data_IF_608575368318
#
_entry.id   IF_608575368318
#
_cell.length_a   1.000
_cell.length_b   1.000
_cell.length_c   1.000
_cell.angle_alpha   90.00
_cell.angle_beta   90.00
_cell.angle_gamma   90.00
#
_symmetry.space_group_name_H-M   'P 1'
#
loop_
_entity.id
_entity.type
_entity.pdbx_description
1 polymer ?
#
# COMPACT_ATOMS: atom_id res chain seq x y z
N UNK A 1 26.41 0.12 -17.91
CA UNK A 1 25.70 1.35 -17.30
C UNK A 1 24.13 1.55 -17.35
N UNK A 2 24.43 2.19 -19.09
CA UNK A 2 22.78 2.03 -19.25
C UNK A 2 21.98 0.90 -18.85
N UNK A 3 22.28 -0.35 -19.00
CA UNK A 3 21.04 -1.15 -18.71
C UNK A 3 20.44 -1.07 -17.33
N UNK A 4 21.66 -0.91 -16.54
CA UNK A 4 21.33 -0.92 -14.79
C UNK A 4 20.64 0.35 -14.46
N UNK A 5 20.65 1.55 -14.97
CA UNK A 5 19.44 2.42 -14.67
C UNK A 5 18.15 1.83 -15.75
N UNK A 6 18.27 1.36 -16.35
CA UNK A 6 17.24 1.06 -17.29
C UNK A 6 16.37 0.32 -16.49
N UNK A 7 16.43 -0.85 -16.11
CA UNK A 7 16.22 -1.81 -14.98
C UNK A 7 15.68 -0.98 -13.57
N UNK A 8 16.68 -0.15 -12.63
CA UNK A 8 15.74 0.46 -11.64
C UNK A 8 14.77 1.39 -12.52
N UNK A 9 14.68 2.02 -13.63
CA UNK A 9 13.90 2.89 -13.99
C UNK A 9 12.49 2.00 -14.21
N UNK A 10 12.76 0.95 -14.30
CA UNK A 10 11.18 -0.03 -15.26
C UNK A 10 10.90 -0.67 -13.59
N UNK A 11 11.78 -1.43 -12.55
CA UNK A 11 11.43 -1.62 -11.36
C UNK A 11 10.40 0.07 -10.94
N UNK A 12 11.08 0.90 -10.48
CA UNK A 12 10.58 2.03 -10.17
C UNK A 12 9.02 2.39 -10.51
N UNK A 13 8.54 2.25 -12.05
CA UNK A 13 7.50 2.49 -12.37
C UNK A 13 6.35 1.39 -12.41
N UNK A 14 7.20 -0.03 -11.92
CA UNK A 14 6.72 -0.93 -11.56
C UNK A 14 5.95 -1.29 -10.38
N UNK A 15 6.87 -0.22 -9.45
CA UNK A 15 6.14 -0.09 -8.05
C UNK A 15 5.13 1.06 -7.91
N UNK A 16 5.30 2.38 -8.47
CA UNK A 16 3.91 3.23 -8.99
C UNK A 16 3.42 2.88 -9.13
N UNK A 17 2.79 1.57 -10.08
CA UNK A 17 1.99 0.67 -10.57
C UNK A 17 1.34 -0.33 -9.11
N UNK A 18 2.08 -0.78 -8.39
CA UNK A 18 1.69 -1.77 -7.41
C UNK A 18 1.19 -0.38 -6.26
N UNK A 19 1.97 0.60 -5.79
CA UNK A 19 0.89 1.39 -4.96
C UNK A 19 -0.08 1.40 -5.15
N UNK A 20 -0.10 2.16 -6.46
CA UNK A 20 -2.00 2.41 -6.79
C UNK A 20 -2.44 1.31 -6.54
N UNK A 21 -2.12 0.48 -6.90
CA UNK A 21 -3.39 -1.20 -6.72
C UNK A 21 -3.41 -0.89 -5.18
N UNK A 22 -2.55 -1.06 -4.22
CA UNK A 22 -2.29 -1.15 -2.48
C UNK A 22 -3.85 -0.05 -2.60
N UNK A 23 -3.36 1.16 -2.76
CA UNK A 23 -4.29 2.97 -2.55
C UNK A 23 -5.51 2.39 -3.34
N UNK A 24 -6.25 1.39 -4.44
CA UNK A 24 -7.36 1.07 -5.04
C UNK A 24 -8.25 0.08 -3.89
N UNK A 25 -7.32 -0.98 -3.58
CA UNK A 25 -7.60 -1.99 -2.79
C UNK A 25 -8.12 -1.38 -0.94
N UNK A 26 -7.01 -0.44 -0.29
CA UNK A 26 -7.57 0.00 0.82
C UNK A 26 -8.76 1.00 0.81
N UNK A 27 -9.12 1.44 -0.19
CA UNK A 27 -10.77 2.77 -0.68
C UNK A 27 -11.29 1.72 -0.84
N UNK A 28 -11.24 0.36 -1.39
CA UNK A 28 -12.39 -0.28 -1.67
C UNK A 28 -12.59 -1.29 -0.34
N UNK A 29 -11.71 -1.50 0.72
CA UNK A 29 -12.08 -1.81 2.39
C UNK A 29 -12.87 -1.33 2.71
N UNK A 30 -12.39 0.16 2.14
CA UNK A 30 -13.42 1.78 3.06
C UNK A 30 -14.29 1.91 3.02
N UNK A 31 -14.66 1.10 1.22
CA UNK A 31 -16.42 1.27 0.75
C UNK A 31 -16.93 0.66 0.90
N UNK A 32 -16.60 -0.58 1.19
CA UNK A 32 -17.08 -1.92 2.02
C UNK A 32 -17.77 -2.07 3.12
N UNK A 33 -16.68 -1.02 3.98
CA UNK A 33 -17.15 -0.83 5.38
C UNK A 33 -18.23 0.25 5.86
N UNK A 34 -18.22 1.76 4.38
CA UNK A 34 -18.90 2.84 4.54
C UNK A 34 -20.51 1.77 3.72
N UNK A 35 -20.72 0.83 3.30
CA UNK A 35 -21.62 -0.07 3.05
C UNK A 35 -22.93 -0.69 3.90
N UNK A 36 -21.48 -1.06 4.48
CA UNK A 36 -22.35 -1.69 5.68
C UNK A 36 -22.60 -0.85 6.98
N UNK A 37 -22.00 -0.06 7.29
CA UNK A 37 -22.50 0.96 8.59
C UNK A 37 -23.93 1.87 7.66
N UNK A 38 -24.22 2.18 6.09
CA UNK A 38 -25.19 2.62 5.68
C UNK A 38 -26.48 1.72 6.16
N UNK A 39 -26.57 0.07 6.17
CA UNK A 39 -27.32 -0.82 6.51
C UNK A 39 -27.71 -1.05 7.68
N UNK A 40 -29.00 -1.08 8.00
CA UNK A 40 -29.45 -1.57 9.58
C UNK A 40 -28.61 -2.81 10.16
N UNK A 41 -27.49 -2.90 10.65
CA UNK A 41 -26.38 -3.67 11.02
C UNK A 41 -26.40 -3.62 12.72
N UNK A 42 -26.14 -5.12 12.97
CA UNK A 42 -26.33 -4.89 14.88
C UNK A 42 -25.08 -4.36 15.42
N UNK A 43 -25.47 -3.59 16.02
CA UNK A 43 -24.44 -2.41 16.54
C UNK A 43 -24.11 -3.22 17.54
N UNK A 44 -23.60 -4.37 18.07
CA UNK A 44 -22.96 -5.05 18.84
C UNK A 44 -21.29 -5.38 17.84
N UNK A 45 -21.95 -5.47 16.69
CA UNK A 45 -20.57 -5.12 15.55
C UNK A 45 -19.81 -3.86 15.27
N UNK A 46 -20.36 -2.56 16.08
CA UNK A 46 -19.38 -1.49 15.90
C UNK A 46 -18.47 -1.20 16.37
N UNK A 47 -17.78 -1.83 17.59
CA UNK A 47 -16.76 -2.16 17.90
C UNK A 47 -15.51 -2.66 16.52
N UNK A 48 -15.96 -3.55 16.27
CA UNK A 48 -15.37 -4.26 15.30
C UNK A 48 -15.17 -3.89 14.10
N UNK A 49 -16.50 -3.43 13.26
CA UNK A 49 -15.81 -2.22 12.36
C UNK A 49 -14.94 -0.69 12.60
N UNK A 50 -15.05 -0.26 13.71
CA UNK A 50 -14.09 0.22 14.04
C UNK A 50 -12.98 -0.03 13.82
N UNK A 51 -12.98 -1.05 14.51
CA UNK A 51 -11.60 -1.78 14.89
C UNK A 51 -10.46 -1.65 13.09
N UNK A 52 -11.44 -2.00 12.24
CA UNK A 52 -11.20 -2.14 11.05
C UNK A 52 -10.71 -0.85 10.43
N UNK A 53 -11.68 0.29 10.42
CA UNK A 53 -11.72 1.26 10.21
C UNK A 53 -10.34 2.00 10.85
N UNK A 54 -10.03 1.81 11.74
CA UNK A 54 -8.48 1.95 12.92
C UNK A 54 -7.82 1.51 11.90
N UNK A 55 -7.29 0.16 10.88
CA UNK A 55 -6.47 -0.40 10.48
C UNK A 55 -6.21 0.23 8.82
N UNK A 56 -7.09 0.30 8.39
CA UNK A 56 -7.58 1.17 7.20
C UNK A 56 -6.52 2.09 6.94
N UNK A 57 -6.88 3.12 8.06
CA UNK A 57 -6.57 4.51 8.29
C UNK A 57 -4.80 4.37 8.23
N UNK A 58 -4.63 3.17 9.73
CA UNK A 58 -3.00 3.41 9.47
C UNK A 58 -2.50 2.63 8.27
N UNK A 59 -2.92 1.77 7.52
CA UNK A 59 -2.83 1.47 5.87
C UNK A 59 -3.11 2.26 4.76
N UNK A 60 -3.17 3.83 4.96
CA UNK A 60 -3.41 5.16 4.41
C UNK A 60 -1.98 5.57 4.71
N UNK A 61 -1.83 5.45 6.10
CA UNK A 61 -0.13 6.04 6.41
C UNK A 61 0.89 5.47 5.78
N UNK A 62 1.11 3.97 5.93
CA UNK A 62 1.91 3.54 5.28
C UNK A 62 1.89 3.58 3.85
N UNK A 63 0.91 3.44 3.28
CA UNK A 63 0.58 4.11 1.72
C UNK A 63 1.13 5.58 1.14
N UNK A 64 0.86 6.11 2.10
CA UNK A 64 1.40 7.45 1.98
C UNK A 64 2.68 7.83 2.13
N UNK A 65 3.69 7.15 3.07
CA UNK A 65 4.98 6.93 3.29
C UNK A 65 5.99 6.45 1.85
N UNK A 66 5.24 5.30 1.76
CA UNK A 66 5.97 4.92 0.34
C UNK A 66 5.49 5.78 -0.76
N UNK A 67 4.37 6.19 -0.85
CA UNK A 67 4.37 7.47 -2.22
C UNK A 67 5.34 8.39 -1.96
N UNK A 68 5.73 8.84 -0.45
CA UNK A 68 6.55 9.94 -0.40
C UNK A 68 8.38 9.02 -1.30
N UNK A 69 8.62 8.16 -0.22
CA UNK A 69 9.85 7.34 -0.33
C UNK A 69 9.85 7.36 -2.47
N UNK A 70 8.88 6.68 -3.15
CA UNK A 70 8.54 6.68 -4.22
C UNK A 70 9.10 7.72 -4.79
N UNK A 71 8.14 9.00 -4.74
CA UNK A 71 8.88 9.97 -5.09
C UNK A 71 10.19 10.68 -5.12
N UNK A 72 10.27 10.40 -3.67
CA UNK A 72 11.95 10.76 -3.34
C UNK A 72 13.00 9.84 -4.74
N UNK A 73 12.70 8.85 -4.72
CA UNK A 73 13.16 7.77 -5.47
C UNK A 73 13.59 8.41 -7.40
N UNK A 74 12.40 9.37 -7.47
CA UNK A 74 11.84 9.91 -8.93
C UNK A 74 12.74 10.55 -9.20
N UNK A 75 13.47 11.54 -8.19
CA UNK A 75 14.27 12.98 -7.85
C UNK A 75 15.62 12.26 -8.24
N UNK A 76 16.19 11.10 -7.63
CA UNK A 76 17.50 10.54 -7.73
C UNK A 76 17.74 9.69 -8.97
N UNK A 77 16.95 8.97 -9.55
CA UNK A 77 16.54 8.85 -11.19
C UNK A 77 16.72 9.61 -11.92
N UNK A 78 16.12 10.57 -12.12
CA UNK A 78 16.14 12.03 -12.80
C UNK A 78 17.22 12.78 -12.93
N UNK A 79 18.34 12.75 -11.44
CA UNK A 79 19.59 13.17 -11.26
C UNK A 79 20.89 12.50 -11.44
N UNK A 80 20.62 11.14 -12.23
CA UNK A 80 21.75 10.34 -12.33
C UNK A 80 22.49 10.43 -14.00
N UNK A 81 23.82 11.53 -13.27
CA UNK A 81 24.74 11.25 -14.97
C UNK A 81 25.54 10.64 -14.16
N UNK A 82 26.10 10.69 -12.95
CA UNK A 82 27.13 10.28 -12.04
C UNK A 82 27.20 9.36 -11.39
N UNK A 83 28.32 8.19 -11.46
CA UNK A 83 28.77 7.01 -10.84
C UNK A 83 28.17 7.10 -9.41
N UNK A 84 28.43 7.84 -8.43
CA UNK A 84 27.80 7.68 -7.41
C UNK A 84 26.34 8.15 -6.94
N UNK A 85 25.61 8.57 -8.30
CA UNK A 85 24.15 8.77 -7.77
C UNK A 85 23.58 7.17 -8.29
N UNK A 86 24.38 6.92 -9.04
CA UNK A 86 23.93 5.24 -9.43
C UNK A 86 23.90 3.90 -8.02
N UNK A 87 24.63 4.58 -7.26
CA UNK A 87 24.71 3.55 -5.73
C UNK A 87 23.67 4.40 -5.18
N UNK A 88 23.35 5.44 -4.49
CA UNK A 88 22.12 6.05 -4.04
C UNK A 88 20.87 5.62 -4.51
N UNK A 89 20.80 5.36 -6.12
CA UNK A 89 19.68 4.82 -6.43
C UNK A 89 19.07 3.24 -6.35
N UNK A 90 20.65 2.56 -5.82
CA UNK A 90 20.36 1.18 -5.86
C UNK A 90 19.91 0.89 -4.62
N UNK A 91 20.91 1.68 -3.44
CA UNK A 91 20.54 1.68 -2.28
C UNK A 91 18.87 2.04 -1.69
N UNK A 92 18.53 3.21 -2.34
CA UNK A 92 17.27 4.13 -2.39
C UNK A 92 15.93 2.90 -3.08
N UNK A 93 16.40 1.84 -4.08
CA UNK A 93 15.77 0.85 -4.60
C UNK A 93 15.70 -0.37 -3.30
N UNK A 94 16.62 -0.75 -3.04
CA UNK A 94 16.47 -1.98 -2.04
C UNK A 94 15.91 -1.52 -1.08
N UNK A 95 15.62 -0.10 -0.06
CA UNK A 95 15.46 0.40 1.08
C UNK A 95 13.55 0.32 0.49
N UNK A 96 13.12 0.77 -0.57
CA UNK A 96 11.23 0.49 -1.19
C UNK A 96 11.35 -0.67 -1.31
N UNK A 97 11.92 -1.57 -1.68
CA UNK A 97 11.78 -3.18 -1.73
C UNK A 97 11.22 -3.40 -0.58
N UNK A 98 11.87 -3.75 0.65
CA UNK A 98 11.77 -3.70 1.53
C UNK A 98 10.66 -3.51 2.63
N UNK A 99 10.28 -2.03 2.42
CA UNK A 99 9.29 -1.61 2.54
C UNK A 99 7.80 -1.80 1.74
N UNK A 100 7.69 -1.75 1.04
CA UNK A 100 7.19 -2.67 0.18
C UNK A 100 6.37 -3.99 0.32
N UNK A 101 7.43 -4.51 0.76
CA UNK A 101 7.11 -6.22 0.69
C UNK A 101 6.70 -6.29 2.35
N UNK A 102 6.80 -5.14 3.38
CA UNK A 102 6.67 -4.87 4.44
C UNK A 102 5.11 -4.89 4.42
N UNK A 103 4.84 -3.72 3.69
CA UNK A 103 3.39 -3.19 3.93
C UNK A 103 2.61 -4.31 2.98
N UNK A 104 3.41 -4.58 2.26
CA UNK A 104 2.34 -5.91 1.48
C UNK A 104 1.90 -7.04 2.35
N UNK A 105 2.18 -7.41 3.33
CA UNK A 105 2.90 -8.34 4.50
C UNK A 105 1.44 -7.71 4.94
N UNK A 106 1.33 -6.77 5.52
CA UNK A 106 0.04 -6.26 6.50
C UNK A 106 -0.89 -6.42 5.89
N UNK A 107 -1.14 -5.62 4.53
CA UNK A 107 -2.02 -5.60 3.60
C UNK A 107 -2.81 -6.69 3.40
N UNK A 108 -1.96 -8.62 2.72
CA UNK A 108 -2.76 -9.55 3.19
C UNK A 108 -3.03 -9.50 4.45
N UNK A 109 -2.74 -10.07 5.57
CA UNK A 109 -3.28 -10.03 6.56
C UNK A 109 -4.34 -8.80 6.80
N UNK A 110 -4.53 -7.59 6.60
CA UNK A 110 -5.65 -7.12 6.47
C UNK A 110 -6.77 -7.38 5.90
N UNK A 111 -6.35 -8.01 4.91
CA UNK A 111 -7.41 -8.44 3.38
C UNK A 111 -7.92 -9.92 4.18
N UNK A 112 -7.22 -10.57 4.48
CA UNK A 112 -7.92 -11.90 5.04
C UNK A 112 -8.77 -11.37 6.36
N UNK A 113 -8.13 -11.06 7.33
CA UNK A 113 -9.05 -10.46 8.87
C UNK A 113 -10.49 -9.95 7.91
N UNK A 114 -10.27 -8.83 7.14
CA UNK A 114 -11.47 -8.34 7.00
C UNK A 114 -12.69 -9.26 6.56
N UNK A 115 -12.09 -9.96 5.70
CA UNK A 115 -12.93 -10.93 4.62
C UNK A 115 -13.34 -11.70 5.51
N UNK A 116 -12.71 -12.36 5.86
CA UNK A 116 -13.39 -13.31 7.46
C UNK A 116 -14.16 -12.57 8.17
N UNK A 117 -13.95 -11.53 8.74
CA UNK A 117 -15.31 -11.13 9.83
C UNK A 117 -15.93 -10.75 8.45
N UNK A 118 -15.89 -10.51 7.56
CA UNK A 118 -17.17 -9.56 6.59
C UNK A 118 -18.33 -10.50 6.47
N UNK A 119 -17.74 -12.11 6.09
CA UNK A 119 -18.15 -13.27 5.51
C UNK A 119 -18.76 -13.87 6.78
N UNK A 120 -18.17 -13.61 8.22
CA UNK A 120 -18.97 -14.31 8.95
C UNK A 120 -20.05 -13.02 9.92
N UNK A 121 -20.01 -12.24 9.92
CA UNK A 121 -20.72 -10.98 10.47
C UNK A 121 -21.63 -10.74 9.55
N UNK A 122 -21.21 -10.54 8.38
CA UNK A 122 -22.40 -9.96 7.25
C UNK A 122 -22.39 -10.72 6.05
N UNK A 123 -23.03 -12.02 6.08
CA UNK A 123 -23.35 -12.71 4.78
C UNK A 123 -23.85 -12.47 3.86
N UNK A 124 -24.96 -11.69 4.17
CA UNK A 124 -25.57 -10.88 3.09
C UNK A 124 -24.90 -9.65 2.25
N UNK A 125 -23.65 -9.30 2.75
CA UNK A 125 -22.99 -8.30 2.17
C UNK A 125 -21.56 -8.78 1.29
#
# INVERSE_FOLDING_TARGET
MKDKLEELRAQHESRKYLLKVLEDENIRFKLKLARILSTDFDRRELGRLEYFQSRFLKMDEQIALLRHEISEQQGILASVPAKESLKEAIESEQMIDRRFTMVQQHFDVLDVDFYHYVRQAFPQV
#
